data_IF_933026333939
#
_entry.id   IF_933026333939
#
_cell.length_a   1.000
_cell.length_b   1.000
_cell.length_c   1.000
_cell.angle_alpha   90.00
_cell.angle_beta   90.00
_cell.angle_gamma   90.00
#
_symmetry.space_group_name_H-M   'P 1'
#
loop_
_entity.id
_entity.type
_entity.pdbx_description
1 polymer ?
#
# COMPACT_ATOMS: atom_id res chain seq x y z
N UNK A 1 19.18 8.99 -0.16
CA UNK A 1 18.34 9.53 0.95
C UNK A 1 18.45 8.19 2.11
N UNK A 2 18.91 8.54 3.01
CA UNK A 2 18.90 7.08 4.21
C UNK A 2 17.67 6.95 5.23
N UNK A 3 16.74 6.22 5.03
CA UNK A 3 15.46 5.51 5.54
C UNK A 3 16.15 5.92 7.34
N UNK A 4 15.46 6.42 8.41
CA UNK A 4 15.51 6.31 10.12
C UNK A 4 15.02 5.58 10.41
N UNK A 5 15.46 3.74 10.46
CA UNK A 5 15.02 2.70 10.61
C UNK A 5 14.90 2.57 12.32
N UNK A 6 15.54 3.53 12.97
CA UNK A 6 15.47 3.64 14.92
C UNK A 6 14.29 4.43 15.23
N UNK A 7 13.80 5.62 14.41
CA UNK A 7 13.18 5.95 14.78
C UNK A 7 11.90 5.47 14.11
N UNK A 8 11.61 4.84 12.88
CA UNK A 8 10.63 4.71 12.40
C UNK A 8 10.33 3.47 13.42
N UNK A 9 10.99 2.43 13.94
CA UNK A 9 10.34 1.44 15.03
C UNK A 9 10.20 2.40 16.44
N UNK A 10 10.63 3.36 16.51
CA UNK A 10 9.82 4.00 17.60
C UNK A 10 8.08 4.40 17.33
N UNK A 11 8.55 5.33 16.56
CA UNK A 11 7.03 5.38 15.78
C UNK A 11 5.97 4.50 15.96
N UNK A 12 5.86 3.16 15.32
CA UNK A 12 5.75 2.26 14.91
C UNK A 12 5.16 1.38 16.06
N UNK A 13 5.84 1.64 17.38
CA UNK A 13 5.36 0.93 18.93
C UNK A 13 4.62 2.57 19.08
N UNK A 14 4.78 3.14 19.42
CA UNK A 14 3.82 4.66 19.45
C UNK A 14 2.61 4.78 19.01
N UNK A 15 2.54 4.92 17.91
CA UNK A 15 1.33 4.12 17.22
C UNK A 15 0.40 3.20 17.30
N UNK A 16 0.98 2.00 17.70
CA UNK A 16 0.23 0.75 18.33
C UNK A 16 0.29 1.10 19.35
N UNK A 17 0.42 1.13 20.45
CA UNK A 17 0.10 2.05 22.02
C UNK A 17 -1.32 2.69 21.80
N UNK A 18 -1.33 3.74 20.84
CA UNK A 18 -2.49 4.38 20.55
C UNK A 18 -3.61 3.79 19.89
N UNK A 19 -3.58 2.76 19.45
CA UNK A 19 -4.33 1.93 18.97
C UNK A 19 -4.46 1.87 17.48
N UNK A 20 -3.40 2.61 16.69
CA UNK A 20 -3.41 3.34 15.72
C UNK A 20 -2.20 1.82 14.92
N UNK A 21 -3.31 1.71 13.65
CA UNK A 21 -2.31 0.32 12.25
C UNK A 21 -1.18 1.26 11.73
N UNK A 22 -0.51 0.66 11.59
CA UNK A 22 0.81 1.75 10.81
C UNK A 22 0.59 1.40 9.36
N UNK A 23 0.30 2.68 8.71
CA UNK A 23 0.19 2.67 7.02
C UNK A 23 1.57 3.33 6.59
N UNK A 24 2.28 2.42 5.90
CA UNK A 24 3.54 2.69 5.65
C UNK A 24 3.84 3.04 4.03
N UNK A 25 4.54 3.74 3.76
CA UNK A 25 5.02 4.08 1.85
C UNK A 25 3.60 4.36 0.99
N UNK A 26 2.51 5.47 1.58
CA UNK A 26 1.70 5.80 1.33
C UNK A 26 2.01 7.37 0.78
N UNK A 27 0.94 8.01 0.32
CA UNK A 27 1.45 9.11 -0.06
C UNK A 27 2.11 10.31 0.89
N UNK A 28 1.68 10.34 1.90
CA UNK A 28 2.11 11.02 2.97
C UNK A 28 3.70 10.26 3.37
N UNK A 29 3.84 9.20 3.31
CA UNK A 29 4.85 8.53 3.20
C UNK A 29 5.48 8.32 2.12
N UNK A 30 5.67 9.27 1.49
CA UNK A 30 6.83 9.45 0.31
C UNK A 30 7.21 7.99 -0.37
N UNK A 31 5.94 7.18 -0.52
CA UNK A 31 6.09 5.74 -1.18
C UNK A 31 6.82 6.02 -2.78
N UNK A 32 6.50 6.97 -3.04
CA UNK A 32 6.97 7.12 -4.71
C UNK A 32 8.36 7.41 -4.83
N UNK A 33 9.08 7.69 -3.92
CA UNK A 33 10.40 7.84 -3.63
C UNK A 33 11.14 6.76 -3.01
N UNK A 34 11.06 5.66 -2.85
CA UNK A 34 11.56 4.71 -2.33
C UNK A 34 11.76 3.63 -3.29
N UNK A 35 12.85 3.21 -3.33
CA UNK A 35 13.01 2.05 -3.97
C UNK A 35 12.79 0.54 -3.44
N UNK A 36 12.42 -0.76 -3.76
CA UNK A 36 12.34 -1.66 -3.65
C UNK A 36 12.74 -2.24 -2.20
N UNK A 37 13.93 -2.28 -2.23
CA UNK A 37 14.64 -2.32 -0.79
C UNK A 37 14.19 -1.84 0.31
N UNK A 38 14.17 -0.67 0.03
CA UNK A 38 13.79 0.56 1.13
C UNK A 38 12.37 0.25 1.98
N UNK A 39 11.44 -0.21 0.73
CA UNK A 39 10.26 -0.82 1.09
C UNK A 39 10.11 -2.42 1.84
N UNK A 40 10.91 -2.88 1.27
CA UNK A 40 11.12 -4.15 2.19
C UNK A 40 11.76 -3.88 3.58
N UNK A 41 12.69 -3.40 3.61
CA UNK A 41 13.71 -2.73 5.07
C UNK A 41 12.31 -2.10 6.00
N UNK A 42 11.54 -1.62 5.98
CA UNK A 42 10.44 -0.21 6.44
C UNK A 42 9.39 -1.41 6.98
N UNK A 43 8.54 -2.48 6.10
CA UNK A 43 8.31 -3.54 6.69
C UNK A 43 8.59 -4.37 7.56
N UNK A 44 10.10 -5.13 7.69
CA UNK A 44 10.74 -5.87 8.18
C UNK A 44 11.09 -4.93 9.59
N UNK A 45 11.18 -3.98 9.43
CA UNK A 45 11.71 -3.22 10.93
C UNK A 45 10.75 -2.65 11.72
N UNK A 46 9.40 -2.63 10.53
CA UNK A 46 8.15 -2.44 11.87
C UNK A 46 7.62 -3.55 12.30
N UNK A 47 7.45 -4.89 11.61
CA UNK A 47 7.17 -5.84 11.89
C UNK A 47 7.92 -6.29 13.18
N UNK A 48 9.39 -6.49 12.95
CA UNK A 48 10.35 -6.65 14.03
C UNK A 48 10.03 -5.71 14.97
N UNK A 49 9.76 -4.47 15.44
CA UNK A 49 9.43 -3.91 16.20
C UNK A 49 8.55 -3.88 16.81
N UNK A 50 6.97 -4.21 16.51
CA UNK A 50 5.79 -4.19 16.79
C UNK A 50 5.60 -6.16 17.97
N UNK A 51 6.38 -7.00 17.29
CA UNK A 51 6.08 -8.14 17.54
C UNK A 51 7.53 -7.95 18.85
N UNK A 52 8.79 -7.09 18.85
CA UNK A 52 9.51 -7.13 19.74
C UNK A 52 8.37 -6.42 21.29
N UNK A 53 7.39 -5.58 20.84
CA UNK A 53 6.31 -4.75 22.18
C UNK A 53 5.28 -5.42 22.56
N UNK A 54 5.28 -6.74 22.12
CA UNK A 54 4.21 -7.31 22.24
C UNK A 54 2.94 -7.43 21.09
N UNK A 55 2.81 -6.52 20.29
CA UNK A 55 1.78 -6.26 19.50
C UNK A 55 1.87 -6.72 18.30
N UNK A 56 1.92 -8.06 18.15
CA UNK A 56 1.86 -9.06 16.77
C UNK A 56 0.54 -9.29 16.28
N UNK A 57 -0.70 -8.88 17.03
CA UNK A 57 -2.01 -8.98 15.69
C UNK A 57 -2.10 -7.52 15.60
N UNK A 58 -0.90 -6.29 15.73
CA UNK A 58 -0.67 -5.31 14.77
C UNK A 58 -1.04 -5.57 13.46
N UNK A 59 -1.86 -5.25 12.39
CA UNK A 59 -1.84 -5.49 10.79
C UNK A 59 -0.97 -3.99 10.46
N UNK A 60 -0.15 -4.70 9.82
CA UNK A 60 0.93 -3.64 8.49
C UNK A 60 0.08 -3.41 6.99
N UNK A 61 0.07 -2.09 6.98
CA UNK A 61 -0.56 -1.71 5.28
C UNK A 61 0.61 -1.08 4.93
N UNK A 62 0.77 -1.40 3.45
CA UNK A 62 1.48 -0.62 2.90
C UNK A 62 1.22 -0.34 1.56
N UNK A 63 1.39 0.95 1.03
CA UNK A 63 1.18 1.70 -0.35
C UNK A 63 2.37 0.83 -1.24
N UNK A 64 0.99 0.56 -2.02
CA UNK A 64 2.16 -0.72 -3.52
C UNK A 64 1.76 0.28 -4.63
N UNK A 65 0.58 1.13 -4.88
CA UNK A 65 -0.03 1.78 -6.10
C UNK A 65 1.21 2.09 -6.87
N UNK A 66 1.38 1.98 -8.05
CA UNK A 66 2.36 2.42 -9.08
C UNK A 66 1.73 2.65 -10.14
N UNK A 67 3.00 3.51 -11.84
CA UNK A 67 2.64 3.61 -12.96
C UNK A 67 2.09 2.35 -13.63
N UNK A 68 2.02 1.02 -13.04
CA UNK A 68 1.81 0.06 -13.95
C UNK A 68 1.25 -1.14 -12.90
N UNK A 69 0.22 -2.05 -14.03
CA UNK A 69 -0.18 -3.02 -13.21
C UNK A 69 0.88 -4.36 -12.67
N UNK A 70 1.95 -4.57 -13.72
CA UNK A 70 2.81 -4.88 -13.16
C UNK A 70 3.88 -4.87 -12.10
N UNK A 71 4.07 -3.73 -12.14
CA UNK A 71 5.07 -3.15 -10.97
C UNK A 71 4.20 -3.67 -9.37
N UNK A 72 3.02 -3.01 -9.65
CA UNK A 72 1.92 -2.77 -8.65
C UNK A 72 1.88 -4.17 -7.97
N UNK A 73 1.80 -5.21 -9.06
CA UNK A 73 1.97 -6.55 -8.49
C UNK A 73 3.29 -7.25 -7.88
N UNK A 74 4.32 -6.50 -8.84
CA UNK A 74 5.52 -6.76 -7.88
C UNK A 74 5.72 -6.42 -6.73
N UNK A 75 5.19 -5.38 -6.65
CA UNK A 75 5.81 -4.68 -5.00
C UNK A 75 4.43 -4.84 -3.83
N UNK A 76 3.53 -5.80 -4.70
CA UNK A 76 2.25 -6.21 -3.31
C UNK A 76 3.14 -7.93 -3.02
N UNK A 77 3.91 -8.28 -4.19
CA UNK A 77 4.52 -9.74 -3.87
C UNK A 77 5.41 -9.54 -2.78
N UNK A 78 6.46 -8.56 -2.91
CA UNK A 78 7.59 -8.31 -2.31
C UNK A 78 7.24 -7.75 -0.77
N UNK A 79 5.78 -6.82 -0.39
CA UNK A 79 5.64 -6.56 0.61
C UNK A 79 4.69 -7.59 1.81
N UNK A 80 4.37 -8.93 0.82
CA UNK A 80 3.54 -9.55 1.37
C UNK A 80 4.86 -10.82 2.04
N UNK A 81 6.05 -11.18 1.17
CA UNK A 81 7.34 -11.58 1.29
C UNK A 81 7.81 -11.01 2.92
N UNK A 82 7.57 -9.71 2.87
CA UNK A 82 8.55 -9.04 3.56
C UNK A 82 7.64 -8.62 5.44
N UNK A 83 6.20 -9.09 5.25
CA UNK A 83 5.49 -9.47 6.58
C UNK A 83 4.41 -8.46 6.87
N UNK A 84 3.89 -7.69 5.31
CA UNK A 84 2.93 -7.00 5.55
C UNK A 84 1.64 -7.67 5.51
N UNK A 85 0.53 -7.64 6.21
CA UNK A 85 -0.33 -7.79 6.15
C UNK A 85 -1.23 -7.53 4.88
N UNK A 86 -2.06 -6.25 4.40
CA UNK A 86 -2.30 -5.64 3.66
C UNK A 86 -1.61 -4.83 2.46
N UNK A 87 -2.21 -4.52 1.62
CA UNK A 87 -1.70 -3.39 0.67
C UNK A 87 -2.71 -2.24 -0.15
N UNK A 88 -2.22 -1.22 -0.04
CA UNK A 88 -3.39 -0.24 -0.10
C UNK A 88 -2.56 0.42 -1.53
N UNK A 89 -3.66 0.63 -2.89
CA UNK A 89 -3.05 0.88 -3.90
C UNK A 89 -4.53 1.60 -4.67
N UNK A 90 -3.62 2.50 -4.91
CA UNK A 90 -4.28 3.73 -5.90
C UNK A 90 -3.51 3.75 -6.90
N UNK A 91 -5.24 4.56 -7.82
CA UNK A 91 -5.04 4.44 -9.37
C UNK A 91 -3.56 5.07 -10.11
N UNK A 92 -3.47 4.29 -11.09
CA UNK A 92 -2.18 4.90 -11.82
C UNK A 92 -2.27 6.54 -12.37
N UNK A 93 -1.63 7.37 -11.43
CA UNK A 93 -1.40 8.62 -11.95
C UNK A 93 -0.71 9.36 -13.13
N UNK A 94 -0.10 8.67 -14.10
CA UNK A 94 0.65 9.29 -15.13
C UNK A 94 -0.33 9.46 -16.25
N UNK A 95 -1.27 8.36 -16.66
CA UNK A 95 -1.98 8.91 -17.46
C UNK A 95 -3.34 8.69 -16.86
N UNK A 96 -3.59 9.50 -15.79
CA UNK A 96 -4.75 9.91 -15.60
C UNK A 96 -5.62 10.94 -16.21
N UNK A 97 -5.60 11.54 -17.25
CA UNK A 97 -5.86 11.94 -17.76
C UNK A 97 -7.12 11.25 -18.63
N UNK A 98 -6.24 10.64 -19.47
CA UNK A 98 -6.51 8.94 -20.22
C UNK A 98 -7.45 7.82 -19.35
N UNK A 99 -7.34 7.60 -18.18
CA UNK A 99 -8.05 6.83 -17.09
C UNK A 99 -9.10 7.87 -16.75
N UNK A 100 -9.50 8.97 -16.99
CA UNK A 100 -10.79 9.83 -15.93
C UNK A 100 -11.56 9.33 -17.45
N UNK A 101 -12.46 8.82 -16.17
CA UNK A 101 -13.96 8.51 -17.05
C UNK A 101 -14.04 6.78 -17.45
N UNK A 102 -12.79 6.06 -17.08
CA UNK A 102 -12.09 5.16 -18.28
C UNK A 102 -12.71 3.93 -16.91
N UNK A 103 -14.27 3.88 -16.74
CA UNK A 103 -14.13 2.36 -15.77
C UNK A 103 -13.78 1.43 -15.89
N UNK A 104 -13.94 0.64 -17.63
CA UNK A 104 -13.49 -0.52 -17.72
C UNK A 104 -12.13 -0.66 -17.50
N UNK A 105 -11.30 0.15 -17.94
CA UNK A 105 -9.97 0.08 -17.47
C UNK A 105 -9.25 0.25 -16.08
N UNK A 106 -9.80 1.07 -15.19
CA UNK A 106 -9.53 1.04 -14.01
C UNK A 106 -9.93 -0.11 -12.76
N UNK A 107 -11.51 -0.71 -13.48
CA UNK A 107 -11.82 -2.17 -13.35
C UNK A 107 -10.78 -2.94 -13.28
N UNK A 108 -10.32 -3.46 -14.92
CA UNK A 108 -9.16 -4.45 -15.37
C UNK A 108 -7.91 -4.27 -14.19
N UNK A 109 -7.11 -3.06 -14.27
CA UNK A 109 -6.40 -2.99 -13.54
C UNK A 109 -6.60 -3.16 -11.64
N UNK A 110 -7.60 -2.94 -11.28
CA UNK A 110 -7.65 -2.92 -9.63
C UNK A 110 -7.61 -4.94 -9.64
N UNK A 111 -8.67 -5.57 -10.44
CA UNK A 111 -8.63 -7.11 -11.09
C UNK A 111 -7.71 -7.51 -10.89
N UNK A 112 -7.27 -7.06 -11.73
CA UNK A 112 -5.64 -8.05 -11.80
C UNK A 112 -4.87 -8.14 -11.05
N UNK A 113 -4.86 -6.60 -10.08
CA UNK A 113 -3.76 -6.21 -8.74
C UNK A 113 -4.34 -7.68 -7.94
N UNK A 114 -5.30 -7.65 -7.77
CA UNK A 114 -6.37 -8.07 -6.46
C UNK A 114 -6.25 -9.17 -6.68
N UNK A 115 -5.83 -10.28 -7.98
CA UNK A 115 -5.81 -11.31 -8.53
C UNK A 115 -4.98 -11.98 -8.65
N UNK A 116 -3.22 -10.91 -8.60
CA UNK A 116 -2.19 -11.47 -8.28
C UNK A 116 -1.47 -11.07 -6.98
N UNK A 117 -2.07 -10.61 -6.25
CA UNK A 117 -1.49 -10.11 -5.42
C UNK A 117 -1.56 -11.03 -4.43
N UNK A 118 -0.59 -11.70 -3.29
CA UNK A 118 -0.78 -12.61 -2.04
C UNK A 118 -1.51 -12.01 -0.78
N UNK A 119 -1.66 -11.02 -0.93
CA UNK A 119 -2.09 -10.30 0.40
C UNK A 119 -3.63 -9.69 -0.07
N UNK A 120 -4.38 -9.16 0.58
CA UNK A 120 -5.42 -8.61 1.00
C UNK A 120 -5.38 -7.26 0.05
N UNK A 121 -6.16 -6.17 -1.05
CA UNK A 121 -6.26 -5.53 -1.86
C UNK A 121 -6.98 -4.50 -1.29
N UNK A 122 -6.29 -2.93 -0.67
CA UNK A 122 -7.55 -2.27 -0.17
C UNK A 122 -7.65 -1.04 -1.62
N UNK A 123 -8.48 -1.05 -2.12
CA UNK A 123 -8.08 0.57 -3.16
C UNK A 123 -8.85 2.00 -2.30
N UNK A 124 -7.27 2.37 -2.56
CA UNK A 124 -7.42 3.88 -2.37
C UNK A 124 -8.14 5.16 -3.13
N UNK A 125 -9.28 5.38 -3.40
CA UNK A 125 -9.67 6.55 -3.59
C UNK A 125 -9.41 8.27 -3.82
N UNK A 126 -8.79 8.16 -3.87
CA UNK A 126 -8.18 9.91 -3.53
C UNK A 126 -8.38 10.46 -5.43
N UNK A 127 -9.50 11.42 -5.13
CA UNK A 127 -9.60 12.21 -6.19
C UNK A 127 -9.05 13.33 -6.50
N UNK A 128 -7.88 13.77 -5.76
CA UNK A 128 -6.83 14.42 -5.77
C UNK A 128 -5.32 14.31 -6.46
N UNK A 129 -5.48 12.77 -5.83
CA UNK A 129 -3.76 12.27 -6.98
C UNK A 129 -4.29 11.33 -8.08
N UNK A 130 -5.59 10.61 -7.94
CA UNK A 130 -6.26 10.10 -9.24
C UNK A 130 -6.82 10.51 -9.53
N UNK A 131 -7.30 10.18 -11.35
CA UNK A 131 -7.99 10.98 -11.86
C UNK A 131 -9.53 10.01 -11.95
N UNK A 132 -9.05 8.94 -11.11
CA UNK A 132 -10.32 8.21 -10.51
C UNK A 132 -11.89 8.75 -10.28
N UNK A 133 -12.37 9.20 -10.63
CA UNK A 133 -13.30 10.03 -10.36
C UNK A 133 -14.30 8.55 -9.70
N UNK A 134 -15.12 8.68 -8.44
CA UNK A 134 -15.88 7.43 -8.12
C UNK A 134 -16.10 6.17 -8.15
N UNK A 135 -14.57 5.37 -8.32
CA UNK A 135 -14.58 3.78 -7.49
C UNK A 135 -15.20 3.79 -6.56
N UNK A 136 -16.05 4.23 -5.93
CA UNK A 136 -17.10 3.71 -5.18
C UNK A 136 -18.11 2.70 -5.26
N UNK A 137 -18.38 2.72 -6.46
CA UNK A 137 -19.51 2.32 -7.38
C UNK A 137 -19.13 0.80 -7.83
N UNK A 138 -17.49 0.71 -8.11
CA UNK A 138 -17.34 -0.21 -8.66
C UNK A 138 -16.39 -1.60 -7.64
N UNK A 139 -16.53 -1.65 -6.58
CA UNK A 139 -15.47 -2.37 -5.79
C UNK A 139 -16.50 -2.95 -4.88
N UNK A 140 -18.42 -2.84 -5.13
CA UNK A 140 -19.17 -3.93 -4.16
C UNK A 140 -19.75 -4.90 -4.85
N UNK A 141 -19.06 -5.31 -5.83
CA UNK A 141 -19.59 -6.82 -6.48
C UNK A 141 -18.39 -8.00 -6.52
N UNK A 142 -17.89 -8.41 -4.85
CA UNK A 142 -17.56 -9.78 -4.97
C UNK A 142 -16.85 -10.10 -3.43
N UNK A 143 -18.54 -10.39 -2.89
CA UNK A 143 -18.15 -10.80 -1.71
C UNK A 143 -18.77 -12.34 -1.43
#
# INVERSE_FOLDING_TARGET
MTTDIPTLKKHAVFLANAGVKPLLAGSMGEGLHLSHSERVDLIKATRGALDDAGFTDVPIVIGTGAGSTRETVQLSKEAAEAGADYVIVIAPGYFAGALAGNKKALKAFFTEVAEKSPIPVIVYNCELISAAANLSRLLITHA
#
